data_IF_764699795750
#
_entry.id   IF_764699795750
#
_cell.length_a   1.000
_cell.length_b   1.000
_cell.length_c   1.000
_cell.angle_alpha   90.00
_cell.angle_beta   90.00
_cell.angle_gamma   90.00
#
_symmetry.space_group_name_H-M   'P 1'
#
loop_
_entity.id
_entity.type
_entity.pdbx_description
1 polymer ?
#
# COMPACT_ATOMS: atom_id res chain seq x y z
N UNK A 1 -3.29 -5.94 12.40
CA UNK A 1 -2.57 -4.98 11.67
C UNK A 1 -3.72 -4.85 10.87
N UNK A 2 -3.69 -3.25 10.32
CA UNK A 2 -4.72 -2.81 9.51
C UNK A 2 -4.39 -3.17 8.03
N UNK A 3 -5.03 -4.20 7.51
CA UNK A 3 -4.42 -4.16 5.84
C UNK A 3 -4.64 -3.41 5.04
N UNK A 4 -5.32 -1.95 5.43
CA UNK A 4 -5.55 -0.89 4.60
C UNK A 4 -5.66 0.32 5.28
N UNK A 5 -5.52 1.34 4.53
CA UNK A 5 -5.59 2.91 4.83
C UNK A 5 -6.56 3.24 4.23
N UNK A 6 -7.62 3.83 5.17
CA UNK A 6 -9.02 4.68 4.90
C UNK A 6 -8.63 5.78 5.16
N UNK A 7 -8.42 7.00 4.45
CA UNK A 7 -8.96 8.21 4.90
C UNK A 7 -10.30 8.44 4.63
N UNK A 8 -10.67 7.77 6.02
CA UNK A 8 -12.31 8.66 6.23
C UNK A 8 -12.70 10.06 6.70
N UNK A 9 -12.56 10.87 5.81
CA UNK A 9 -13.50 12.13 6.21
C UNK A 9 -14.93 12.01 6.54
N UNK A 10 -14.79 11.74 8.17
CA UNK A 10 -16.07 12.35 9.14
C UNK A 10 -17.05 13.22 8.75
N UNK A 11 -17.82 12.84 8.05
CA UNK A 11 -19.19 14.00 8.29
C UNK A 11 -19.17 14.82 6.85
N UNK A 12 -17.73 15.92 6.97
CA UNK A 12 -18.22 16.53 6.00
C UNK A 12 -18.47 16.31 4.90
N UNK A 13 -17.35 15.44 4.52
CA UNK A 13 -17.24 14.40 3.19
C UNK A 13 -18.57 13.54 2.49
N UNK A 14 -19.57 13.54 3.66
CA UNK A 14 -20.74 12.83 3.00
C UNK A 14 -21.80 14.59 2.61
N UNK A 15 -22.03 15.55 2.88
CA UNK A 15 -22.82 16.47 2.70
C UNK A 15 -22.13 17.14 1.30
N UNK A 16 -20.91 16.96 1.51
CA UNK A 16 -20.00 17.24 0.14
C UNK A 16 -20.58 16.29 -1.14
N UNK A 17 -20.56 15.16 -0.83
CA UNK A 17 -20.28 13.63 -1.99
C UNK A 17 -22.18 14.58 -2.21
N UNK A 18 -23.01 14.61 -1.55
CA UNK A 18 -24.39 15.16 -2.05
C UNK A 18 -24.50 16.44 -2.85
N UNK A 19 -24.32 17.10 -2.54
CA UNK A 19 -24.05 18.71 -2.90
C UNK A 19 -23.38 18.64 -4.40
N UNK A 20 -22.06 17.42 -4.48
CA UNK A 20 -21.19 17.41 -5.89
C UNK A 20 -22.62 16.66 -6.86
N UNK A 21 -23.47 15.88 -6.03
CA UNK A 21 -24.11 14.88 -6.99
C UNK A 21 -25.15 15.69 -7.63
N UNK A 22 -25.81 16.73 -6.70
CA UNK A 22 -26.90 17.65 -7.13
C UNK A 22 -26.78 18.36 -7.88
N UNK A 23 -25.51 19.38 -7.85
CA UNK A 23 -24.42 20.16 -8.05
C UNK A 23 -23.21 20.33 -9.57
N UNK A 24 -22.80 19.38 -9.15
CA UNK A 24 -21.15 19.07 -9.67
C UNK A 24 -21.45 18.60 -11.11
N UNK A 25 -22.36 17.41 -11.49
CA UNK A 25 -22.33 16.73 -12.32
C UNK A 25 -21.35 15.72 -12.96
N UNK A 26 -21.46 14.65 -13.35
CA UNK A 26 -20.11 13.83 -14.05
C UNK A 26 -19.02 13.84 -13.46
N UNK A 27 -18.11 15.81 -14.66
CA UNK A 27 -17.20 15.98 -14.67
C UNK A 27 -16.66 16.67 -13.19
N UNK A 28 -17.35 17.03 -12.63
CA UNK A 28 -16.50 17.55 -11.28
C UNK A 28 -16.26 16.17 -10.72
N UNK A 29 -16.86 14.87 -10.35
CA UNK A 29 -16.61 13.87 -9.87
C UNK A 29 -15.47 13.56 -9.99
N UNK A 30 -15.33 13.61 -11.54
CA UNK A 30 -13.94 12.73 -12.67
C UNK A 30 -12.78 13.90 -11.74
N UNK A 31 -13.04 15.21 -12.08
CA UNK A 31 -11.90 15.96 -11.60
C UNK A 31 -11.86 15.77 -10.30
N UNK A 32 -12.76 15.88 -9.38
CA UNK A 32 -12.57 15.22 -7.91
C UNK A 32 -11.35 14.29 -7.68
N UNK A 33 -12.11 13.16 -8.12
CA UNK A 33 -11.37 11.87 -8.28
C UNK A 33 -10.23 11.85 -8.74
N UNK A 34 -9.56 12.37 -9.68
CA UNK A 34 -8.64 12.42 -10.60
C UNK A 34 -7.74 13.12 -9.30
N UNK A 35 -7.93 14.51 -8.58
CA UNK A 35 -7.01 15.50 -7.90
C UNK A 35 -7.39 14.42 -6.66
N UNK A 36 -7.73 13.44 -5.76
CA UNK A 36 -7.48 12.50 -5.03
C UNK A 36 -6.60 11.59 -5.16
N UNK A 37 -6.66 11.03 -6.19
CA UNK A 37 -5.72 10.64 -6.62
C UNK A 37 -4.75 10.90 -6.44
N UNK A 38 -4.00 12.18 -7.23
CA UNK A 38 -3.01 12.75 -7.23
C UNK A 38 -2.15 13.11 -5.87
N UNK A 39 -3.05 12.96 -4.94
CA UNK A 39 -3.32 13.42 -3.55
C UNK A 39 -2.10 12.35 -2.72
N UNK A 40 -3.02 10.79 -3.14
CA UNK A 40 -2.96 9.56 -2.53
C UNK A 40 -1.42 9.09 -3.54
N UNK A 41 -1.06 9.56 -4.55
CA UNK A 41 0.18 8.80 -5.57
C UNK A 41 1.42 8.90 -4.66
N UNK A 42 1.71 9.48 -3.75
CA UNK A 42 2.55 9.42 -3.27
C UNK A 42 2.90 8.63 -2.28
N UNK A 43 2.47 8.78 -1.34
CA UNK A 43 2.28 7.70 -0.49
C UNK A 43 1.89 6.19 -1.41
N UNK A 44 1.54 5.58 -1.48
CA UNK A 44 1.24 4.56 -3.11
C UNK A 44 2.80 4.41 -3.79
N UNK A 45 3.61 5.70 -4.25
CA UNK A 45 5.29 5.65 -4.59
C UNK A 45 5.67 4.83 -3.65
N UNK A 46 5.88 5.79 -2.03
CA UNK A 46 6.87 5.17 -0.82
C UNK A 46 6.51 4.25 -0.53
N UNK A 47 4.95 3.09 -0.73
CA UNK A 47 4.81 2.16 -0.13
C UNK A 47 5.46 1.06 -0.97
N UNK A 48 5.88 1.15 -2.69
CA UNK A 48 6.19 0.83 -3.52
C UNK A 48 7.83 0.93 -3.25
N UNK A 49 8.25 1.45 -2.88
CA UNK A 49 9.45 1.48 -2.93
C UNK A 49 9.83 1.14 -1.78
N UNK A 50 9.54 1.60 -0.27
CA UNK A 50 9.69 0.73 0.49
C UNK A 50 10.16 -1.06 0.48
N UNK A 51 9.12 -1.70 0.07
CA UNK A 51 8.74 -3.17 -0.58
C UNK A 51 10.04 -3.49 -1.39
N UNK A 52 10.13 -2.50 -2.68
CA UNK A 52 11.36 -2.81 -3.68
C UNK A 52 12.78 -2.99 -2.76
N UNK A 53 12.93 -1.62 -2.23
CA UNK A 53 14.32 -1.60 -1.49
C UNK A 53 14.17 -2.59 0.16
N UNK A 54 13.68 -2.69 0.33
CA UNK A 54 13.50 -3.88 1.75
C UNK A 54 14.74 -4.87 1.70
N UNK A 55 15.85 -4.37 2.85
CA UNK A 55 16.85 -5.47 2.87
C UNK A 55 16.24 -6.66 3.12
N UNK A 56 16.21 -7.60 3.11
CA UNK A 56 16.47 -9.20 3.38
C UNK A 56 17.64 -9.62 3.50
N UNK A 57 18.04 -9.79 4.69
CA UNK A 57 19.54 -9.99 5.53
C UNK A 57 19.36 -11.99 5.68
N UNK A 58 19.96 -12.57 5.20
CA UNK A 58 19.82 -13.89 5.45
C UNK A 58 20.79 -14.13 6.62
N UNK A 59 20.89 -15.21 7.75
CA UNK A 59 21.16 -15.58 8.50
C UNK A 59 22.34 -16.07 7.74
N UNK A 60 24.12 -15.74 7.92
CA UNK A 60 25.08 -16.00 7.06
C UNK A 60 25.24 -17.54 6.73
N UNK A 61 25.77 -17.57 5.71
CA UNK A 61 25.75 -19.10 5.05
C UNK A 61 27.63 -19.45 5.88
N UNK A 62 27.28 -20.71 6.37
CA UNK A 62 28.71 -21.05 6.56
C UNK A 62 29.73 -21.11 5.56
N UNK A 63 31.08 -20.56 5.80
CA UNK A 63 31.87 -20.42 4.85
C UNK A 63 31.79 -21.55 3.77
N UNK A 64 31.96 -21.33 2.44
CA UNK A 64 32.46 -22.35 1.24
C UNK A 64 31.11 -23.27 0.99
N UNK A 65 29.49 -22.64 1.29
CA UNK A 65 28.42 -23.09 0.65
C UNK A 65 27.99 -22.26 -0.04
N UNK A 66 27.95 -22.65 -1.50
CA UNK A 66 26.89 -21.86 -2.49
C UNK A 66 25.46 -22.24 -2.73
N UNK A 67 24.69 -21.35 -2.16
CA UNK A 67 23.48 -21.14 -2.12
C UNK A 67 22.35 -22.38 -3.43
N UNK A 68 22.02 -23.32 -3.87
CA UNK A 68 21.27 -23.61 -4.97
C UNK A 68 20.42 -22.81 -5.56
N UNK A 69 19.82 -22.67 -6.85
CA UNK A 69 19.05 -22.10 -7.32
C UNK A 69 17.66 -21.62 -6.73
N UNK A 70 17.26 -20.50 -6.99
CA UNK A 70 15.90 -20.04 -6.37
C UNK A 70 14.54 -21.13 -6.95
N UNK A 71 13.91 -21.53 -5.95
CA UNK A 71 12.67 -22.65 -7.06
C UNK A 71 11.68 -21.66 -7.83
N UNK A 72 11.81 -20.42 -7.60
CA UNK A 72 11.17 -19.14 -8.46
C UNK A 72 11.86 -18.50 -9.17
N UNK A 73 11.80 -17.86 -10.44
CA UNK A 73 12.22 -17.16 -11.16
C UNK A 73 11.35 -15.59 -10.59
N UNK A 74 10.52 -15.38 -9.97
CA UNK A 74 9.36 -14.55 -9.92
C UNK A 74 10.36 -13.29 -8.93
N UNK A 75 10.36 -11.95 -9.24
CA UNK A 75 11.14 -11.11 -8.12
C UNK A 75 10.54 -11.06 -6.44
N UNK A 76 10.54 -11.12 -5.68
CA UNK A 76 9.48 -11.61 -4.96
C UNK A 76 9.20 -9.95 -4.33
N UNK A 77 9.74 -9.00 -4.06
CA UNK A 77 10.05 -7.64 -3.66
C UNK A 77 9.01 -6.72 -4.89
N UNK A 78 9.01 -7.18 -6.67
CA UNK A 78 8.71 -6.15 -7.62
C UNK A 78 7.21 -7.01 -7.54
N UNK A 79 6.97 -8.37 -7.20
CA UNK A 79 5.65 -8.73 -7.06
C UNK A 79 4.51 -8.34 -6.07
N UNK A 80 5.04 -7.87 -4.85
CA UNK A 80 4.87 -7.86 -3.80
C UNK A 80 4.25 -6.07 -4.12
N UNK A 81 5.67 -5.22 -4.52
CA UNK A 81 5.14 -3.90 -4.88
C UNK A 81 4.14 -3.95 -5.61
N UNK A 82 3.95 -4.53 -6.54
CA UNK A 82 2.94 -4.36 -7.83
C UNK A 82 1.17 -4.53 -6.90
N UNK A 83 1.31 -5.44 -5.98
CA UNK A 83 0.12 -5.50 -5.45
C UNK A 83 -0.52 -4.42 -4.41
N UNK A 84 -0.05 -3.43 -4.19
CA UNK A 84 -0.40 -2.28 -4.32
C UNK A 84 -1.04 -1.31 -4.48
N UNK A 85 -2.38 -0.94 -4.36
CA UNK A 85 -3.10 -0.32 -4.88
C UNK A 85 -3.86 0.94 -4.39
N UNK A 86 -4.70 1.64 -5.04
CA UNK A 86 -5.13 2.84 -5.17
C UNK A 86 -6.44 2.98 -5.25
N UNK A 87 -8.24 3.19 -4.53
CA UNK A 87 -8.93 2.97 -4.98
C UNK A 87 -9.28 4.87 -4.45
N UNK A 88 -9.88 5.30 -4.90
CA UNK A 88 -10.74 6.81 -5.00
C UNK A 88 -11.94 6.48 -5.11
N UNK A 89 -12.72 6.75 -3.79
CA UNK A 89 -14.25 6.94 -3.70
C UNK A 89 -15.03 7.88 -3.92
N UNK A 90 -16.01 8.66 -4.75
CA UNK A 90 -16.77 9.54 -4.89
C UNK A 90 -18.19 9.88 -4.14
N UNK A 91 -18.52 8.23 -3.91
CA UNK A 91 -19.78 8.14 -3.41
C UNK A 91 -20.39 8.37 -2.48
N UNK A 92 -21.12 7.50 -1.26
CA UNK A 92 -21.30 8.00 -0.23
C UNK A 92 -20.36 7.91 0.91
N UNK A 93 -19.33 7.33 0.74
CA UNK A 93 -17.84 7.42 1.63
C UNK A 93 -16.62 7.96 0.58
N UNK A 94 -16.37 9.55 0.36
CA UNK A 94 -15.79 9.49 -0.75
C UNK A 94 -14.44 9.68 0.41
N UNK A 95 -13.59 9.53 -0.98
CA UNK A 95 -12.23 9.75 -0.06
C UNK A 95 -10.97 8.30 -0.85
N UNK A 96 -9.88 8.23 -0.59
CA UNK A 96 -8.72 7.49 -0.93
C UNK A 96 -8.45 6.00 0.32
N UNK A 97 -8.33 5.30 -0.73
CA UNK A 97 -8.34 3.71 0.19
C UNK A 97 -6.76 3.22 -0.67
N UNK A 98 -5.73 3.22 0.42
CA UNK A 98 -4.29 2.18 0.10
C UNK A 98 -4.95 0.94 0.86
N UNK A 99 -4.54 0.35 -0.43
CA UNK A 99 -4.51 -1.78 0.34
C UNK A 99 -3.64 -2.42 -0.36
N UNK A 100 -3.26 -3.64 -0.12
CA UNK A 100 -2.29 -4.83 -0.39
C UNK A 100 -3.83 -5.84 -1.20
N UNK A 101 -3.50 -5.84 -2.56
CA UNK A 101 -4.60 -6.60 -3.11
C UNK A 101 -3.66 -8.20 -3.02
N UNK A 102 -4.78 -8.58 -2.60
CA UNK A 102 -4.44 -10.07 -1.71
C UNK A 102 -4.68 -11.25 -3.49
N UNK A 103 -5.70 -10.40 -4.30
CA UNK A 103 -6.30 -11.53 -5.08
C UNK A 103 -5.02 -11.71 -6.74
N UNK A 104 -4.21 -10.40 -6.36
CA UNK A 104 -3.16 -10.45 -7.06
C UNK A 104 -2.09 -10.90 -7.16
N UNK A 105 -2.01 -11.52 -5.89
CA UNK A 105 -0.46 -12.40 -4.95
C UNK A 105 -1.06 -13.96 -5.27
N UNK A 106 0.42 -14.31 -5.28
CA UNK A 106 0.25 -15.74 -5.89
C UNK A 106 -0.27 -16.05 -4.62
N UNK A 107 -0.85 -17.37 -4.12
CA UNK A 107 -1.17 -17.69 -3.16
C UNK A 107 -0.21 -17.95 -1.62
N UNK A 108 1.25 -18.47 -2.03
CA UNK A 108 2.25 -18.68 -1.44
C UNK A 108 2.86 -17.49 -0.92
N UNK A 109 2.32 -16.58 -1.52
CA UNK A 109 2.87 -14.86 -0.93
C UNK A 109 1.86 -13.82 -0.82
N UNK A 110 0.58 -14.47 -0.84
CA UNK A 110 -0.86 -13.67 0.11
C UNK A 110 -0.35 -13.08 1.65
N UNK A 111 0.48 -13.50 2.53
CA UNK A 111 0.76 -13.43 4.15
C UNK A 111 1.85 -12.72 3.82
N UNK A 112 3.00 -12.29 2.51
CA UNK A 112 4.36 -11.85 2.54
C UNK A 112 4.42 -10.69 2.65
N UNK A 113 3.89 -9.33 2.83
CA UNK A 113 3.80 -8.31 2.76
C UNK A 113 3.95 -8.17 4.36
N UNK A 114 3.09 -9.14 5.54
CA UNK A 114 2.80 -9.12 6.68
C UNK A 114 3.54 -9.62 7.40
N UNK A 115 4.33 -10.73 7.05
CA UNK A 115 5.63 -11.60 7.27
C UNK A 115 6.77 -10.72 7.10
N UNK A 116 6.94 -9.75 6.24
CA UNK A 116 7.97 -8.82 6.19
C UNK A 116 7.57 -8.11 6.91
N UNK A 117 6.69 -7.11 7.33
CA UNK A 117 6.36 -5.80 7.86
C UNK A 117 6.78 -6.42 9.89
N UNK A 118 6.60 -7.07 10.02
CA UNK A 118 6.94 -8.56 11.30
C UNK A 118 8.32 -7.98 11.62
N UNK A 119 9.20 -8.10 10.24
CA UNK A 119 11.08 -7.62 10.44
C UNK A 119 11.36 -9.70 10.53
N UNK A 120 10.66 -10.86 10.57
CA UNK A 120 11.23 -11.85 10.77
C UNK A 120 10.36 -12.80 9.34
N UNK A 121 10.77 -13.36 8.51
CA UNK A 121 10.71 -13.89 7.21
C UNK A 121 11.73 -15.34 7.62
N UNK A 122 10.37 -16.23 8.00
CA UNK A 122 11.11 -17.82 7.79
C UNK A 122 10.67 -18.46 6.52
N UNK A 123 11.96 -19.19 5.93
CA UNK A 123 11.17 -19.74 4.26
C UNK A 123 11.64 -21.14 4.23
N UNK A 124 11.62 -22.38 3.62
CA UNK A 124 12.31 -23.86 4.02
C UNK A 124 13.44 -23.11 2.91
N UNK A 125 14.26 -23.83 2.90
CA UNK A 125 15.77 -23.88 2.39
C UNK A 125 16.07 -24.90 0.94
N UNK A 126 15.52 -23.61 0.20
CA UNK A 126 14.96 -24.35 -1.58
C UNK A 126 13.63 -25.44 -1.44
N UNK A 127 13.19 -25.50 -0.98
CA UNK A 127 11.57 -26.33 -1.06
C UNK A 127 11.43 -27.22 0.19
N UNK A 128 13.05 -27.54 0.60
CA UNK A 128 13.09 -28.44 1.77
C UNK A 128 12.56 -27.84 3.31
N UNK A 129 11.27 -28.71 3.05
CA UNK A 129 9.99 -28.42 4.48
C UNK A 129 10.69 -29.12 5.97
N UNK A 130 11.88 -29.74 6.00
CA UNK A 130 12.59 -30.23 7.53
C UNK A 130 14.17 -29.24 7.88
N UNK A 131 13.96 -28.47 6.67
CA UNK A 131 14.99 -27.62 7.04
C UNK A 131 14.48 -25.75 6.30
N UNK A 132 14.45 -24.99 7.68
CA UNK A 132 13.49 -23.29 7.71
C UNK A 132 15.28 -22.98 7.76
N UNK A 133 14.96 -21.34 7.07
CA UNK A 133 16.02 -20.57 6.98
C UNK A 133 14.97 -19.09 7.59
N UNK A 134 16.00 -18.27 8.42
CA UNK A 134 15.91 -17.06 8.91
C UNK A 134 16.21 -16.03 8.05
N UNK A 135 15.24 -15.01 7.03
CA UNK A 135 15.74 -13.99 6.87
C UNK A 135 15.33 -12.64 7.62
N UNK A 136 15.68 -11.50 7.93
CA UNK A 136 15.68 -10.50 8.74
C UNK A 136 15.30 -9.39 7.64
N UNK A 137 13.80 -8.89 7.36
CA UNK A 137 13.53 -7.73 7.13
C UNK A 137 13.83 -6.66 7.77
N UNK A 138 15.10 -5.64 7.41
CA UNK A 138 15.64 -4.70 8.07
C UNK A 138 15.74 -3.37 7.17
N UNK A 139 14.72 -2.03 7.43
CA UNK A 139 14.08 -1.72 9.14
C UNK A 139 12.68 -2.51 8.95
N UNK A 140 12.46 -3.29 10.07
CA UNK A 140 10.93 -3.25 9.86
C UNK A 140 9.42 -2.86 9.63
N UNK A 141 8.81 -3.20 9.63
CA UNK A 141 7.57 -2.14 9.78
C UNK A 141 7.54 -1.38 8.52
N UNK A 142 8.22 -1.31 7.06
CA UNK A 142 7.81 -0.82 5.96
C UNK A 142 6.46 -0.50 6.02
N UNK A 143 5.26 -0.98 5.72
CA UNK A 143 4.08 -0.61 5.92
C UNK A 143 3.43 0.38 6.84
N UNK A 144 3.16 -0.50 8.19
CA UNK A 144 2.97 1.01 9.20
C UNK A 144 3.70 1.60 9.22
N UNK A 145 5.23 2.19 9.15
CA UNK A 145 5.90 2.99 9.39
C UNK A 145 5.76 4.00 8.14
N UNK A 146 5.72 3.59 7.08
CA UNK A 146 5.12 4.62 5.48
C UNK A 146 3.84 4.85 5.48
N UNK A 147 2.75 4.26 6.21
CA UNK A 147 1.80 4.54 6.29
C UNK A 147 2.13 5.66 7.12
N UNK A 148 2.38 5.71 8.36
CA UNK A 148 1.94 6.54 9.87
C UNK A 148 2.87 7.91 9.13
N UNK A 149 3.83 7.98 8.49
CA UNK A 149 4.55 9.00 7.80
C UNK A 149 3.86 9.74 6.74
N UNK A 150 3.27 9.00 5.85
CA UNK A 150 2.63 9.21 4.78
C UNK A 150 1.33 10.00 4.83
N UNK A 151 0.27 9.53 5.82
CA UNK A 151 -0.89 9.40 6.00
C UNK A 151 -1.52 11.03 6.57
N UNK A 152 -0.40 11.82 7.21
CA UNK A 152 -0.56 13.06 7.40
C UNK A 152 -0.72 14.24 5.84
N UNK A 153 -0.08 13.50 5.12
CA UNK A 153 0.40 14.52 3.66
C UNK A 153 -0.48 14.42 2.74
N UNK A 154 -1.21 12.84 3.10
CA UNK A 154 -1.92 12.69 2.07
C UNK A 154 -3.01 13.57 2.51
N UNK A 155 -3.46 13.26 3.23
CA UNK A 155 -4.80 13.91 4.41
C UNK A 155 -4.68 15.41 4.53
N UNK A 156 -3.87 16.10 4.46
CA UNK A 156 -3.87 17.69 3.98
C UNK A 156 -3.99 17.76 2.64
N UNK A 157 -3.59 17.17 1.68
CA UNK A 157 -3.82 17.35 0.26
C UNK A 157 -5.70 17.06 0.13
N UNK A 158 -5.56 16.04 0.62
CA UNK A 158 -7.44 15.76 0.47
C UNK A 158 -8.18 17.00 0.91
N UNK A 159 -7.53 17.40 2.22
CA UNK A 159 -8.73 18.29 3.12
C UNK A 159 -8.78 19.81 2.05
N UNK A 160 -7.39 19.93 1.04
CA UNK A 160 -7.08 21.34 0.46
C UNK A 160 -8.28 20.93 -0.60
N UNK A 161 -8.36 19.47 -1.79
CA UNK A 161 -9.12 19.17 -2.91
C UNK A 161 -10.23 19.79 -2.07
N UNK A 162 -11.19 19.35 -1.08
CA UNK A 162 -12.22 19.10 -1.06
C UNK A 162 -12.50 21.04 -0.80
N UNK A 163 -11.60 21.49 -0.40
CA UNK A 163 -11.77 23.54 0.07
C UNK A 163 -12.40 24.07 -0.85
N UNK A 164 -10.86 23.26 -2.23
CA UNK A 164 -11.46 23.96 -3.33
C UNK A 164 -12.87 23.79 -4.13
N UNK A 165 -13.10 22.12 -4.01
CA UNK A 165 -14.36 21.95 -4.64
C UNK A 165 -15.53 22.17 -3.85
N UNK A 166 -15.70 22.85 -2.54
CA UNK A 166 -16.38 23.39 -2.03
C UNK A 166 -16.64 25.30 -2.60
N UNK A 167 -15.31 25.79 -2.47
CA UNK A 167 -15.33 27.04 -3.41
C UNK A 167 -16.25 27.01 -4.88
N UNK A 168 -15.82 26.00 -5.37
CA UNK A 168 -16.08 25.82 -7.20
C UNK A 168 -17.81 25.16 -6.71
N UNK A 169 -18.71 25.17 -5.86
CA UNK A 169 -19.84 24.50 -5.62
C UNK A 169 -20.90 25.94 -4.89
N UNK A 170 -20.02 27.51 -4.37
CA UNK A 170 -20.66 28.03 -3.99
C UNK A 170 -20.64 29.43 -5.01
#
# INVERSE_FOLDING_TARGET
MAGSVQILGTGQLLNLSRRMRTAGGPRLRQNFSRRVRRAAEPLHRDLQRALRTQSLASEGRKAGKRGGPSPTTRPLRSTLAGAVRISVRSGAAPGARIWIDKGRLPPDLRNMPWVIDQGRVRHPVFGNRRRWATQWARPAGWWTKTVQTGTPRMRAEIERVLGDVRRDLE
#
